data_IF_827453636292
#
_entry.id   IF_827453636292
#
_cell.length_a   1.000
_cell.length_b   1.000
_cell.length_c   1.000
_cell.angle_alpha   90.00
_cell.angle_beta   90.00
_cell.angle_gamma   90.00
#
_symmetry.space_group_name_H-M   'P 1'
#
loop_
_entity.id
_entity.type
_entity.pdbx_description
1 polymer ?
#
# COMPACT_ATOMS: atom_id res chain seq x y z
N UNK A 1 -6.39 15.35 -17.48
CA UNK A 1 -7.86 14.46 -16.31
C UNK A 1 -7.14 13.23 -15.60
N UNK A 2 -7.71 12.55 -14.87
CA UNK A 2 -6.94 11.56 -13.88
C UNK A 2 -8.32 10.86 -13.21
N UNK A 3 -9.55 10.96 -13.51
CA UNK A 3 -10.88 10.21 -13.53
C UNK A 3 -10.21 8.58 -13.10
N UNK A 4 -9.93 7.94 -14.14
CA UNK A 4 -9.46 6.56 -13.94
C UNK A 4 -8.48 5.77 -13.21
N UNK A 5 -7.33 7.12 -12.95
CA UNK A 5 -6.54 6.99 -11.58
C UNK A 5 -7.83 6.92 -10.32
N UNK A 6 -8.31 7.97 -9.96
CA UNK A 6 -8.76 7.79 -8.76
C UNK A 6 -10.14 6.50 -9.14
N UNK A 7 -11.05 6.02 -9.38
CA UNK A 7 -11.78 4.87 -10.06
C UNK A 7 -10.50 3.52 -9.41
N UNK A 8 -9.45 3.19 -10.27
CA UNK A 8 -8.44 2.51 -9.57
C UNK A 8 -8.15 2.37 -8.19
N UNK A 9 -7.48 3.96 -7.90
CA UNK A 9 -7.20 3.70 -6.58
C UNK A 9 -8.33 3.62 -5.97
N UNK A 10 -9.81 4.03 -5.95
CA UNK A 10 -10.63 2.85 -4.95
C UNK A 10 -11.26 1.92 -4.93
N UNK A 11 -11.01 0.87 -6.26
CA UNK A 11 -10.66 -0.14 -6.22
C UNK A 11 -9.98 -1.28 -5.63
N UNK A 12 -8.73 -0.58 -5.84
CA UNK A 12 -7.13 -1.49 -5.12
C UNK A 12 -7.61 -0.54 -4.00
N UNK A 13 -7.41 0.28 -2.94
CA UNK A 13 -7.03 0.50 -1.60
C UNK A 13 -5.82 1.54 -1.55
N UNK A 14 -5.96 2.17 -0.85
CA UNK A 14 -4.60 3.28 -0.97
C UNK A 14 -3.75 3.19 0.64
N UNK A 15 -3.87 1.70 1.41
CA UNK A 15 -3.93 1.43 2.73
C UNK A 15 -4.18 -0.05 2.89
N UNK A 16 -2.83 -0.39 3.73
CA UNK A 16 -2.74 -1.66 4.03
C UNK A 16 -2.72 -1.98 4.91
N UNK A 17 -3.00 -3.06 5.94
CA UNK A 17 -2.68 -3.54 7.47
C UNK A 17 -1.79 -5.12 7.49
N UNK A 18 -0.63 -4.75 8.01
CA UNK A 18 0.28 -6.17 7.80
C UNK A 18 0.53 -6.17 9.29
N UNK A 19 0.47 -7.34 9.57
CA UNK A 19 0.66 -7.99 11.38
C UNK A 19 2.45 -7.97 11.29
N UNK A 20 3.04 -7.80 12.83
CA UNK A 20 4.47 -7.71 12.87
C UNK A 20 4.37 -8.85 13.75
N UNK A 21 5.47 -9.62 13.94
CA UNK A 21 5.78 -10.54 14.75
C UNK A 21 7.26 -11.06 15.14
N UNK A 22 8.03 -10.52 15.86
CA UNK A 22 9.23 -11.20 16.53
C UNK A 22 10.24 -9.73 15.70
N UNK A 23 9.33 -8.78 15.34
CA UNK A 23 10.06 -7.58 14.55
C UNK A 23 9.66 -7.73 12.73
N UNK A 24 8.70 -8.44 12.19
CA UNK A 24 9.12 -9.12 11.36
C UNK A 24 7.45 -8.88 10.68
N UNK A 25 7.46 -8.59 9.07
CA UNK A 25 6.15 -8.08 8.73
C UNK A 25 5.81 -9.66 8.34
N UNK A 26 4.88 -10.11 8.76
CA UNK A 26 4.08 -11.62 8.38
C UNK A 26 3.65 -11.25 6.84
N UNK A 27 4.14 -12.30 6.07
CA UNK A 27 3.56 -12.26 4.86
C UNK A 27 3.61 -14.28 4.63
N UNK A 28 2.75 -14.19 3.80
CA UNK A 28 3.05 -15.76 2.91
C UNK A 28 4.07 -15.60 1.79
N UNK A 29 3.99 -16.77 1.59
CA UNK A 29 5.31 -17.26 0.92
C UNK A 29 5.29 -16.48 -0.59
N UNK A 30 3.79 -15.87 -1.20
CA UNK A 30 3.76 -15.02 -2.41
C UNK A 30 3.28 -13.93 -2.14
N UNK A 31 3.17 -13.33 -0.67
CA UNK A 31 2.59 -12.05 -0.64
C UNK A 31 4.04 -11.16 -0.69
N UNK A 32 3.53 -10.14 -1.33
CA UNK A 32 4.25 -8.64 -1.33
C UNK A 32 3.50 -7.38 -1.76
N UNK A 33 4.37 -6.19 -0.97
CA UNK A 33 3.75 -4.65 -0.29
C UNK A 33 4.21 -4.33 -2.00
N UNK A 34 3.18 -3.51 -2.42
CA UNK A 34 3.20 -2.37 -4.22
C UNK A 34 2.72 -1.33 -3.60
N UNK A 35 3.69 -0.39 -4.35
CA UNK A 35 2.99 0.54 -4.47
C UNK A 35 2.70 0.78 -5.71
N UNK A 36 0.93 1.35 -6.00
CA UNK A 36 0.55 0.87 -6.95
C UNK A 36 0.36 2.52 -7.84
N UNK A 37 1.14 3.30 -8.55
CA UNK A 37 0.88 4.39 -9.09
C UNK A 37 -0.25 4.14 -10.01
N UNK A 38 -0.97 5.27 -9.91
CA UNK A 38 -2.02 5.44 -11.46
C UNK A 38 -1.97 6.54 -11.99
N UNK A 39 -1.52 7.58 -11.44
CA UNK A 39 -1.04 8.77 -12.75
C UNK A 39 0.52 9.42 -12.33
N UNK A 40 1.38 8.39 -12.55
CA UNK A 40 2.32 8.75 -13.02
C UNK A 40 3.37 9.78 -14.01
N UNK A 41 4.18 9.47 -14.16
CA UNK A 41 5.28 10.01 -13.23
C UNK A 41 5.14 11.16 -12.09
N UNK A 42 5.49 10.96 -10.82
CA UNK A 42 5.26 11.46 -9.85
C UNK A 42 6.01 11.32 -8.42
N UNK A 43 6.41 11.80 -8.16
CA UNK A 43 6.97 11.43 -6.61
C UNK A 43 6.11 11.68 -5.77
N UNK A 44 5.96 9.73 -4.85
CA UNK A 44 4.87 9.49 -4.01
C UNK A 44 6.00 9.65 -2.71
N UNK A 45 4.80 9.95 -1.52
CA UNK A 45 5.24 10.02 -0.31
C UNK A 45 4.18 8.64 0.41
N UNK A 46 4.80 7.78 0.93
CA UNK A 46 4.34 5.97 1.38
C UNK A 46 4.60 6.35 3.19
N UNK A 47 3.18 6.32 3.99
CA UNK A 47 3.43 6.70 5.02
C UNK A 47 3.29 5.23 5.78
N UNK A 48 4.55 5.10 7.28
CA UNK A 48 3.89 3.79 7.68
C UNK A 48 3.81 4.52 9.10
N UNK A 49 2.74 3.62 10.02
CA UNK A 49 2.48 3.40 11.08
C UNK A 49 2.72 2.52 12.01
N UNK A 50 3.41 2.05 13.01
CA UNK A 50 3.43 0.93 13.64
C UNK A 50 2.48 1.22 14.91
N UNK A 51 1.37 0.52 15.31
CA UNK A 51 0.79 0.85 16.50
C UNK A 51 0.75 -0.38 16.99
N UNK A 52 0.74 -0.46 18.54
CA UNK A 52 1.09 -1.89 19.49
C UNK A 52 -0.65 -1.86 19.65
N UNK A 53 -0.67 -3.38 19.51
CA UNK A 53 -2.54 -3.92 19.35
C UNK A 53 -2.53 -4.39 20.85
#
# INVERSE_FOLDING_TARGET
GNSDSHIKTSMIGSSENIFIENGKLVLGTWQGIFLCDFDGPRTRKVYIKIVEG
#
